data_IF_654535780054
#
_entry.id   IF_654535780054
#
_cell.length_a   1.000
_cell.length_b   1.000
_cell.length_c   1.000
_cell.angle_alpha   90.00
_cell.angle_beta   90.00
_cell.angle_gamma   90.00
#
_symmetry.space_group_name_H-M   'P 1'
#
loop_
_entity.id
_entity.type
_entity.pdbx_description
1 polymer ?
#
# COMPACT_ATOMS: atom_id res chain seq x y z
N UNK A 1 -23.87 -24.47 -8.00
CA UNK A 1 -23.74 -23.86 -6.78
C UNK A 1 -22.68 -24.15 -6.13
N UNK A 2 -21.27 -24.28 -6.03
CA UNK A 2 -21.27 -23.02 -5.12
C UNK A 2 -19.46 -22.79 -5.68
N UNK A 3 -18.56 -22.11 -6.37
CA UNK A 3 -17.08 -21.51 -6.13
C UNK A 3 -17.07 -21.38 -4.54
N UNK A 4 -16.62 -22.45 -3.49
CA UNK A 4 -16.19 -21.52 -2.37
C UNK A 4 -14.65 -21.93 -2.82
N UNK A 5 -14.31 -20.68 -2.52
CA UNK A 5 -12.63 -20.76 -2.82
C UNK A 5 -12.15 -20.66 -1.51
N UNK A 6 -11.54 -21.95 -0.96
CA UNK A 6 -11.00 -21.72 0.35
C UNK A 6 -10.14 -20.89 1.36
N UNK A 7 -9.18 -20.34 0.05
CA UNK A 7 -8.22 -18.99 0.64
C UNK A 7 -9.39 -17.83 0.88
N UNK A 8 -10.53 -17.17 0.34
CA UNK A 8 -11.07 -16.52 0.48
C UNK A 8 -11.62 -16.52 1.64
N UNK A 9 -12.39 -18.00 2.19
CA UNK A 9 -12.68 -18.04 3.48
C UNK A 9 -11.46 -18.08 4.66
N UNK A 10 -10.45 -18.41 4.05
CA UNK A 10 -9.51 -18.30 5.44
C UNK A 10 -8.52 -16.92 5.57
N UNK A 11 -8.84 -16.09 4.05
CA UNK A 11 -8.73 -14.65 4.17
C UNK A 11 -9.86 -13.74 5.38
N UNK A 12 -11.07 -14.33 4.72
CA UNK A 12 -12.26 -13.29 5.43
C UNK A 12 -12.37 -13.88 7.26
N UNK A 13 -11.85 -14.71 7.60
CA UNK A 13 -11.96 -15.55 8.67
C UNK A 13 -10.63 -14.77 9.25
N UNK A 14 -9.46 -14.18 8.99
CA UNK A 14 -8.51 -14.06 9.57
C UNK A 14 -8.91 -12.58 9.64
N UNK A 15 -9.14 -11.83 8.67
CA UNK A 15 -9.81 -10.21 9.05
C UNK A 15 -11.02 -10.39 10.29
N UNK A 16 -11.93 -11.33 10.07
CA UNK A 16 -12.61 -11.18 11.19
C UNK A 16 -11.50 -11.34 12.48
N UNK A 17 -10.54 -12.27 12.79
CA UNK A 17 -9.69 -12.41 13.94
C UNK A 17 -9.34 -11.28 14.18
N UNK A 18 -8.76 -10.39 12.83
CA UNK A 18 -7.66 -9.25 13.42
C UNK A 18 -8.67 -8.11 13.69
N UNK A 19 -9.87 -7.72 13.77
CA UNK A 19 -10.77 -6.82 13.34
C UNK A 19 -10.30 -5.52 14.05
N UNK A 20 -10.29 -5.74 15.37
CA UNK A 20 -10.36 -4.99 16.74
C UNK A 20 -8.91 -4.20 16.02
N UNK A 21 -7.73 -4.66 15.89
CA UNK A 21 -6.07 -4.24 15.28
C UNK A 21 -6.27 -3.69 14.14
N UNK A 22 -7.05 -3.75 13.27
CA UNK A 22 -7.61 -3.68 11.89
C UNK A 22 -7.82 -2.19 12.02
N UNK A 23 -9.03 -2.04 13.19
CA UNK A 23 -9.71 -0.65 13.69
C UNK A 23 -9.02 0.38 14.39
N UNK A 24 -7.96 0.13 14.76
CA UNK A 24 -7.16 0.96 16.03
C UNK A 24 -6.29 1.39 14.77
N UNK A 25 -5.68 0.67 13.40
CA UNK A 25 -5.06 1.61 12.32
C UNK A 25 -5.91 2.84 11.51
N UNK A 26 -7.32 2.51 12.14
CA UNK A 26 -8.12 3.96 11.55
C UNK A 26 -8.25 5.47 12.22
N UNK A 27 -7.09 6.11 12.37
CA UNK A 27 -7.53 7.40 13.40
C UNK A 27 -8.73 8.38 12.48
N UNK A 28 -9.61 9.02 13.76
CA UNK A 28 -10.81 9.52 12.82
C UNK A 28 -11.35 9.25 11.52
N UNK A 29 -11.28 7.90 11.42
CA UNK A 29 -11.41 7.22 9.88
C UNK A 29 -10.99 7.44 8.70
N UNK A 30 -9.48 8.25 8.67
CA UNK A 30 -9.04 8.18 7.65
C UNK A 30 -7.91 6.82 8.25
N UNK A 31 -6.88 6.52 7.05
CA UNK A 31 -6.20 5.67 6.72
C UNK A 31 -5.18 5.97 6.37
N UNK A 32 -4.28 5.57 6.62
CA UNK A 32 -2.62 5.92 6.30
C UNK A 32 -2.52 5.53 4.46
N UNK A 33 -3.43 4.67 3.81
CA UNK A 33 -4.03 4.17 2.25
C UNK A 33 -3.36 5.01 1.92
N UNK A 34 -3.70 6.56 1.56
CA UNK A 34 -3.01 7.34 0.92
C UNK A 34 -1.46 7.13 0.59
N UNK A 35 -0.92 7.06 2.18
CA UNK A 35 0.88 7.37 2.17
C UNK A 35 1.26 6.28 1.97
N UNK A 36 0.47 5.14 1.76
CA UNK A 36 0.93 3.34 1.50
C UNK A 36 0.88 3.68 0.03
N UNK A 37 -0.16 4.00 -0.79
CA UNK A 37 -0.67 4.05 -2.19
C UNK A 37 0.76 5.01 -2.81
N UNK A 38 1.09 5.92 -2.12
CA UNK A 38 2.24 6.85 -2.57
C UNK A 38 3.35 6.67 -2.24
N UNK A 39 3.46 5.77 -1.39
CA UNK A 39 4.58 4.64 -1.58
C UNK A 39 5.14 3.36 -2.28
N UNK A 40 3.79 2.75 -2.59
CA UNK A 40 4.08 2.05 -3.71
C UNK A 40 4.52 2.91 -4.49
N UNK A 41 4.04 3.87 -5.21
CA UNK A 41 3.74 4.26 -6.32
C UNK A 41 5.42 5.14 -6.69
N UNK A 42 6.47 5.22 -5.65
CA UNK A 42 7.17 5.48 -5.52
C UNK A 42 8.33 3.85 -5.40
N UNK A 43 8.19 3.14 -4.76
CA UNK A 43 8.67 1.78 -4.76
C UNK A 43 8.57 1.29 -6.10
N UNK A 44 7.75 1.42 -7.28
CA UNK A 44 7.56 1.18 -8.56
C UNK A 44 8.45 2.31 -9.30
N UNK A 45 8.24 3.49 -9.66
CA UNK A 45 9.13 4.43 -9.75
C UNK A 45 10.56 3.85 -9.27
N UNK A 46 10.90 3.84 -8.25
CA UNK A 46 12.13 3.30 -8.30
C UNK A 46 13.06 2.11 -8.57
N UNK A 47 12.10 0.98 -9.13
CA UNK A 47 11.82 -0.20 -9.69
C UNK A 47 12.69 -0.63 -11.03
N UNK A 48 12.01 0.97 -11.74
CA UNK A 48 12.16 1.19 -13.48
C UNK A 48 14.05 1.76 -13.39
N UNK A 49 14.57 2.81 -12.43
CA UNK A 49 15.59 2.27 -12.59
C UNK A 49 16.33 1.63 -11.53
N UNK A 50 16.16 0.74 -11.45
CA UNK A 50 16.93 -0.13 -10.88
C UNK A 50 17.99 0.04 -9.88
N UNK A 51 17.23 1.65 -8.88
CA UNK A 51 17.49 1.86 -7.43
C UNK A 51 17.64 3.40 -7.68
N UNK A 52 18.65 3.70 -7.05
CA UNK A 52 18.61 5.58 -6.90
C UNK A 52 19.97 5.87 -6.47
N UNK A 53 21.11 6.29 -7.62
CA UNK A 53 22.14 6.71 -7.51
C UNK A 53 22.15 8.36 -7.30
N UNK A 54 21.48 9.12 -7.83
CA UNK A 54 21.47 10.88 -7.65
C UNK A 54 20.29 10.69 -6.73
N UNK A 55 19.96 11.31 -5.35
CA UNK A 55 18.81 11.50 -4.59
C UNK A 55 17.98 12.75 -4.97
N UNK A 56 19.13 13.90 -4.95
CA UNK A 56 18.40 14.96 -5.31
C UNK A 56 17.78 14.96 -6.96
N UNK A 57 18.44 14.74 -7.69
CA UNK A 57 17.53 14.54 -9.20
C UNK A 57 16.32 13.74 -9.12
N UNK A 58 16.53 12.28 -8.27
CA UNK A 58 15.45 11.24 -8.13
C UNK A 58 14.40 12.41 -7.53
N UNK A 59 14.56 12.84 -6.49
CA UNK A 59 13.70 14.26 -6.09
C UNK A 59 13.17 14.96 -6.78
N UNK A 60 13.42 15.43 -7.65
CA UNK A 60 12.97 16.25 -8.69
C UNK A 60 12.33 15.83 -9.50
N UNK A 61 12.28 14.69 -9.76
CA UNK A 61 11.80 13.62 -10.82
C UNK A 61 10.67 13.36 -10.53
N UNK A 62 10.66 12.78 -9.17
CA UNK A 62 9.25 12.51 -8.45
C UNK A 62 8.14 13.40 -8.25
N UNK A 63 9.13 14.96 -7.38
CA UNK A 63 8.05 16.16 -7.86
C UNK A 63 7.41 16.41 -9.02
N UNK A 64 8.41 16.22 -10.34
CA UNK A 64 7.26 16.75 -11.32
C UNK A 64 6.70 15.77 -11.52
N UNK A 65 6.14 14.51 -11.31
CA UNK A 65 5.32 13.06 -11.86
C UNK A 65 4.29 13.26 -10.82
N UNK A 66 4.44 13.54 -9.48
CA UNK A 66 3.55 13.09 -8.19
C UNK A 66 3.10 13.75 -7.21
N UNK A 67 4.08 15.12 -7.78
CA UNK A 67 3.82 16.56 -7.15
C UNK A 67 2.52 17.38 -8.04
#
# INVERSE_FOLDING_TARGET
>A
NQYSFPSFVTAAQSIKSHKETILNFFVHRTTNALAESFNSKVKAFRNIFRGVKDVPFFIFRATNIFG
#
